data_IF_552899938362
#
_entry.id   IF_552899938362
#
_cell.length_a   1.000
_cell.length_b   1.000
_cell.length_c   1.000
_cell.angle_alpha   90.00
_cell.angle_beta   90.00
_cell.angle_gamma   90.00
#
_symmetry.space_group_name_H-M   'P 1'
#
loop_
_entity.id
_entity.type
_entity.pdbx_description
1 polymer ?
#
# COMPACT_ATOMS: atom_id res chain seq x y z
N UNK A 1 -18.40 -4.41 5.12
CA UNK A 1 -17.98 -3.05 4.68
C UNK A 1 -16.47 -2.86 5.04
N UNK A 2 -15.49 -1.81 4.13
CA UNK A 2 -14.32 -2.11 4.49
C UNK A 2 -13.88 -0.70 4.60
N UNK A 3 -15.04 0.27 4.74
CA UNK A 3 -14.89 1.70 4.63
C UNK A 3 -15.63 2.04 6.00
N UNK A 4 -14.77 3.14 6.94
CA UNK A 4 -14.99 3.01 8.23
C UNK A 4 -16.12 4.35 8.02
N UNK A 5 -15.60 4.90 6.86
CA UNK A 5 -16.07 6.72 7.16
C UNK A 5 -15.98 6.95 5.76
N UNK A 6 -17.08 8.46 4.97
CA UNK A 6 -16.94 8.82 3.56
C UNK A 6 -17.66 10.32 3.77
N UNK A 7 -16.54 10.84 3.12
CA UNK A 7 -17.06 12.66 3.16
C UNK A 7 -16.92 13.15 1.79
N UNK A 8 -17.83 13.75 1.48
CA UNK A 8 -17.53 14.63 0.23
C UNK A 8 -17.75 16.08 0.22
N UNK A 9 -16.60 17.36 0.02
CA UNK A 9 -16.85 18.51 -0.14
C UNK A 9 -18.57 18.88 -0.70
N UNK A 10 -18.43 20.43 -0.86
CA UNK A 10 -19.40 20.50 -1.46
C UNK A 10 -18.37 21.24 -2.99
N UNK A 11 -19.14 21.79 -3.50
CA UNK A 11 -18.42 22.69 -5.02
C UNK A 11 -17.75 23.94 -4.98
N UNK A 12 -16.76 23.72 -5.15
CA UNK A 12 -16.06 25.06 -5.02
C UNK A 12 -15.97 25.67 -6.59
N UNK A 13 -16.22 26.81 -6.65
CA UNK A 13 -15.98 27.44 -7.81
C UNK A 13 -14.10 27.88 -7.94
N UNK A 14 -13.38 27.45 -9.04
CA UNK A 14 -11.90 28.67 -8.60
C UNK A 14 -12.24 30.10 -9.58
N UNK A 15 -10.73 30.73 -9.81
CA UNK A 15 -11.42 31.71 -10.28
C UNK A 15 -11.56 32.20 -11.67
N UNK A 16 -10.88 30.93 -12.44
CA UNK A 16 -10.90 30.37 -14.07
C UNK A 16 -12.43 29.93 -14.04
N UNK A 17 -13.48 30.02 -13.20
CA UNK A 17 -14.85 29.73 -13.81
C UNK A 17 -14.61 27.91 -13.69
N UNK A 18 -14.07 27.66 -13.14
CA UNK A 18 -14.15 25.62 -13.04
C UNK A 18 -14.27 25.20 -11.76
N UNK A 19 -15.07 23.93 -11.74
CA UNK A 19 -15.68 23.29 -10.67
C UNK A 19 -14.84 22.34 -10.05
N UNK A 20 -14.42 22.56 -8.90
CA UNK A 20 -13.53 21.27 -8.02
C UNK A 20 -14.61 20.77 -6.91
N UNK A 21 -14.35 19.64 -7.13
CA UNK A 21 -15.26 18.65 -5.46
C UNK A 21 -13.84 17.57 -5.04
N UNK A 22 -13.97 17.58 -3.72
CA UNK A 22 -13.22 16.35 -2.80
C UNK A 22 -13.80 15.23 -2.10
N UNK A 23 -13.81 14.40 -2.48
CA UNK A 23 -14.17 13.09 -2.17
C UNK A 23 -13.45 12.20 -1.36
N UNK A 24 -13.66 11.71 -0.09
CA UNK A 24 -12.71 11.01 1.01
C UNK A 24 -13.21 9.91 1.34
N UNK A 25 -12.35 8.80 1.60
CA UNK A 25 -12.68 7.81 2.37
C UNK A 25 -12.07 7.39 3.39
N UNK A 26 -12.28 6.86 4.55
CA UNK A 26 -11.25 6.49 5.68
C UNK A 26 -11.74 4.96 5.73
N UNK A 27 -10.74 4.18 5.68
CA UNK A 27 -10.70 2.69 5.45
C UNK A 27 -10.69 1.87 7.06
N UNK A 28 -11.36 1.21 7.38
CA UNK A 28 -10.90 0.54 8.08
C UNK A 28 -9.32 -0.40 8.40
N UNK A 29 -8.76 -0.18 9.54
CA UNK A 29 -7.32 -1.06 9.59
C UNK A 29 -7.02 -1.62 8.89
N UNK A 30 -6.24 -2.10 7.71
CA UNK A 30 -6.08 -3.19 7.23
C UNK A 30 -5.56 -4.44 8.20
N UNK A 31 -5.42 -5.36 7.56
CA UNK A 31 -5.02 -6.57 8.32
C UNK A 31 -4.19 -7.37 7.81
N UNK A 32 -3.02 -8.44 7.84
CA UNK A 32 -2.08 -8.89 7.13
C UNK A 32 -2.51 -9.70 5.92
N UNK A 33 -3.57 -10.05 5.58
CA UNK A 33 -5.00 -11.11 4.80
C UNK A 33 -5.11 -9.88 3.67
N UNK A 34 -4.57 -8.66 4.43
CA UNK A 34 -5.66 -7.28 3.16
C UNK A 34 -4.07 -7.15 2.53
N UNK A 35 -2.87 -7.40 2.29
CA UNK A 35 -1.88 -7.50 1.50
C UNK A 35 -1.76 -7.38 0.39
N UNK A 36 -1.73 -6.35 -0.82
CA UNK A 36 -1.80 -6.72 -1.82
C UNK A 36 -2.91 -6.24 -2.33
N UNK A 37 -3.99 -5.85 -1.91
CA UNK A 37 -5.38 -5.33 -2.26
C UNK A 37 -5.41 -3.97 -2.95
N UNK A 38 -6.10 -4.35 -4.04
CA UNK A 38 -6.34 -2.98 -4.74
C UNK A 38 -7.18 -1.78 -4.42
N UNK A 39 -7.13 -0.65 -4.13
CA UNK A 39 -8.11 0.31 -4.11
C UNK A 39 -8.21 1.28 -5.43
N UNK A 40 -9.51 1.71 -5.90
CA UNK A 40 -9.45 2.87 -6.90
C UNK A 40 -10.05 3.82 -6.38
N UNK A 41 -10.02 4.72 -7.23
CA UNK A 41 -10.83 5.99 -7.72
C UNK A 41 -11.04 6.11 -8.40
N UNK A 42 -12.41 5.96 -8.68
CA UNK A 42 -12.75 6.16 -10.34
C UNK A 42 -13.86 7.10 -9.78
N UNK A 43 -13.92 8.54 -11.69
CA UNK A 43 -14.17 9.49 -11.62
C UNK A 43 -14.91 9.17 -12.97
N UNK A 44 -16.29 9.80 -13.31
CA UNK A 44 -17.49 9.79 -13.94
C UNK A 44 -17.49 11.39 -14.11
N UNK A 45 -17.27 11.97 -15.20
CA UNK A 45 -17.96 13.15 -15.55
C UNK A 45 -18.02 12.91 -17.38
N UNK A 46 -19.02 13.78 -17.25
CA UNK A 46 -19.45 13.81 -18.68
C UNK A 46 -18.43 14.38 -19.91
N UNK A 47 -17.83 15.63 -19.59
CA UNK A 47 -16.49 15.96 -20.51
C UNK A 47 -15.57 14.66 -20.45
N UNK A 48 -15.80 13.61 -20.00
CA UNK A 48 -14.65 12.75 -20.09
C UNK A 48 -15.44 11.37 -20.79
N UNK A 49 -15.12 11.30 -22.05
CA UNK A 49 -14.98 10.17 -22.91
C UNK A 49 -15.17 8.56 -22.31
N UNK A 50 -14.42 8.15 -21.19
CA UNK A 50 -14.19 7.28 -20.45
C UNK A 50 -13.94 7.42 -19.24
N UNK A 51 -14.66 6.39 -17.82
CA UNK A 51 -14.36 6.92 -16.58
C UNK A 51 -12.39 7.07 -16.07
N UNK A 52 -12.24 8.02 -15.64
CA UNK A 52 -10.96 7.88 -15.00
C UNK A 52 -10.69 6.68 -14.30
N UNK A 53 -9.34 6.60 -13.96
CA UNK A 53 -9.14 5.39 -12.72
C UNK A 53 -8.11 5.39 -12.35
N UNK A 54 -7.76 6.15 -11.16
CA UNK A 54 -6.54 5.69 -10.10
C UNK A 54 -6.64 5.19 -9.35
N UNK A 55 -5.31 3.97 -9.34
CA UNK A 55 -5.75 2.27 -8.57
C UNK A 55 -3.93 3.11 -7.35
N UNK A 56 -4.01 2.44 -6.29
CA UNK A 56 -3.50 2.41 -5.08
C UNK A 56 -2.73 1.02 -4.63
N UNK A 57 -2.04 0.21 -4.45
CA UNK A 57 -1.72 -0.73 -3.93
C UNK A 57 -1.65 -0.86 -2.63
N UNK A 58 -2.33 -1.90 -1.93
CA UNK A 58 -2.02 -1.32 -0.52
C UNK A 58 -0.81 -2.37 -0.04
N UNK A 59 0.73 -2.03 0.75
CA UNK A 59 1.22 -3.02 1.00
C UNK A 59 1.60 -2.54 2.45
N UNK A 60 1.43 -3.45 3.12
CA UNK A 60 1.14 -3.71 4.98
C UNK A 60 2.81 -4.09 4.99
N UNK A 61 3.82 -3.82 6.17
CA UNK A 61 4.92 -4.01 6.48
C UNK A 61 4.94 -5.63 7.13
N UNK A 62 5.73 -5.95 7.20
CA UNK A 62 6.04 -7.21 7.85
C UNK A 62 4.94 -8.39 7.62
N UNK A 63 4.63 -8.23 6.31
CA UNK A 63 3.63 -9.70 5.58
C UNK A 63 4.80 -10.47 4.52
N UNK A 64 5.63 -9.31 4.34
CA UNK A 64 6.85 -10.11 3.24
C UNK A 64 7.38 -11.09 3.88
N UNK A 65 7.75 -11.94 3.92
CA UNK A 65 8.70 -13.03 4.29
C UNK A 65 10.24 -12.61 4.03
N UNK A 66 11.23 -13.35 4.99
CA UNK A 66 12.54 -13.02 4.85
C UNK A 66 13.09 -13.13 3.28
N UNK A 67 13.45 -11.70 3.10
CA UNK A 67 14.23 -11.89 1.45
C UNK A 67 15.20 -12.89 1.50
N UNK A 68 15.54 -13.60 -0.13
CA UNK A 68 17.05 -14.34 -0.21
C UNK A 68 18.32 -13.77 0.73
N UNK A 69 18.46 -12.75 0.41
CA UNK A 69 19.89 -12.08 1.10
C UNK A 69 19.51 -12.41 2.34
N UNK A 70 18.45 -12.23 3.19
CA UNK A 70 18.61 -12.50 5.04
C UNK A 70 18.75 -13.80 4.65
N UNK A 71 18.30 -14.85 4.22
CA UNK A 71 18.43 -16.25 4.17
C UNK A 71 19.91 -16.69 4.35
N UNK A 72 20.39 -15.87 2.72
CA UNK A 72 22.15 -16.27 2.73
C UNK A 72 22.87 -15.87 3.55
N UNK A 73 22.64 -14.45 4.07
CA UNK A 73 23.06 -14.02 5.43
C UNK A 73 22.91 -15.06 6.65
N UNK A 74 22.22 -15.85 7.27
CA UNK A 74 22.14 -16.40 7.89
C UNK A 74 22.91 -17.78 8.17
N UNK A 75 23.16 -17.85 6.84
CA UNK A 75 23.74 -19.29 6.33
C UNK A 75 25.33 -19.16 6.34
N UNK A 76 25.45 -18.12 6.04
CA UNK A 76 27.37 -17.48 6.37
C UNK A 76 27.21 -17.55 7.58
N UNK A 77 26.80 -16.39 8.58
CA UNK A 77 26.94 -16.38 9.76
C UNK A 77 26.80 -17.51 10.56
N UNK A 78 25.95 -18.65 9.98
CA UNK A 78 26.16 -20.24 11.14
C UNK A 78 27.29 -20.72 10.38
N UNK A 79 27.79 -20.66 9.52
CA UNK A 79 29.27 -21.77 9.12
C UNK A 79 30.34 -20.87 9.57
N UNK A 80 30.04 -19.47 9.42
CA UNK A 80 31.72 -18.80 10.44
C UNK A 80 31.62 -19.25 11.53
N UNK A 81 30.54 -18.99 12.65
CA UNK A 81 30.56 -19.43 13.34
C UNK A 81 30.80 -21.11 14.04
N UNK A 82 30.01 -21.61 13.27
CA UNK A 82 30.35 -23.28 13.55
C UNK A 82 31.88 -23.35 13.26
N UNK A 83 32.47 -23.07 12.31
CA UNK A 83 34.12 -22.48 11.95
C UNK A 83 34.83 -22.26 12.97
N UNK A 84 34.69 -21.57 13.67
CA UNK A 84 35.23 -20.50 14.99
C UNK A 84 35.02 -21.21 15.96
N UNK A 85 33.77 -22.17 16.30
CA UNK A 85 33.87 -23.09 17.42
C UNK A 85 34.63 -24.44 17.23
N UNK A 86 34.58 -25.18 16.37
CA UNK A 86 35.38 -26.03 15.86
C UNK A 86 37.15 -25.77 15.85
N UNK A 87 37.36 -24.24 15.66
CA UNK A 87 38.77 -24.43 15.79
C UNK A 87 39.38 -24.14 17.07
N UNK A 88 38.10 -23.53 17.90
CA UNK A 88 38.89 -23.23 19.95
C UNK A 88 38.15 -24.25 20.21
N UNK A 89 37.86 -25.25 20.01
CA UNK A 89 37.45 -26.41 20.60
C UNK A 89 38.04 -27.90 19.84
#
# INVERSE_FOLDING_TARGET
>A
DTVMDSWTSGHRQAADGTYSRTAAARLIPARPQHHGDVYSCVVTHTALAKPMRVSVRLLLAGTEGPHLEDITGLFLVAFILCGLIRWLY
#
